data_IF_493709356176
#
_entry.id   IF_493709356176
#
_cell.length_a   1.000
_cell.length_b   1.000
_cell.length_c   1.000
_cell.angle_alpha   90.00
_cell.angle_beta   90.00
_cell.angle_gamma   90.00
#
_symmetry.space_group_name_H-M   'P 1'
#
loop_
_entity.id
_entity.type
_entity.pdbx_description
1 polymer ?
#
# COMPACT_ATOMS: atom_id res chain seq x y z
N UNK A 1 -63.54 -33.94 13.47
CA UNK A 1 -62.40 -33.86 13.91
C UNK A 1 -61.52 -34.40 13.79
N UNK A 2 -61.01 -34.08 12.29
CA UNK A 2 -59.49 -34.56 11.68
C UNK A 2 -59.10 -33.16 10.51
N UNK A 3 -59.84 -31.94 11.05
CA UNK A 3 -59.37 -30.84 10.26
C UNK A 3 -58.04 -29.92 11.03
N UNK A 4 -57.76 -30.15 12.71
CA UNK A 4 -56.95 -29.47 13.16
C UNK A 4 -55.83 -30.54 13.64
N UNK A 5 -55.15 -31.56 12.68
CA UNK A 5 -53.78 -31.78 12.91
C UNK A 5 -53.70 -31.42 11.22
N UNK A 6 -53.85 -30.96 10.43
CA UNK A 6 -53.24 -30.57 9.24
C UNK A 6 -52.52 -29.00 9.24
N UNK A 7 -53.48 -28.38 9.61
CA UNK A 7 -52.52 -27.16 9.33
C UNK A 7 -51.18 -27.02 10.30
N UNK A 8 -50.79 -28.03 11.23
CA UNK A 8 -49.58 -27.97 12.36
C UNK A 8 -48.50 -28.35 11.28
N UNK A 9 -48.74 -29.25 10.48
CA UNK A 9 -47.41 -29.31 8.91
C UNK A 9 -47.17 -28.22 8.33
N UNK A 10 -48.14 -27.63 7.97
CA UNK A 10 -48.04 -26.48 7.04
C UNK A 10 -47.07 -24.94 7.88
N UNK A 11 -47.00 -25.17 9.20
CA UNK A 11 -46.01 -24.03 9.70
C UNK A 11 -45.06 -24.12 10.16
N UNK A 12 -44.84 -25.68 10.65
CA UNK A 12 -43.07 -26.17 10.63
C UNK A 12 -42.31 -26.40 9.15
N UNK A 13 -42.21 -26.30 8.06
CA UNK A 13 -41.94 -25.65 7.06
C UNK A 13 -41.55 -24.51 6.30
N UNK A 14 -41.83 -23.25 7.47
CA UNK A 14 -41.18 -21.90 7.23
C UNK A 14 -40.66 -21.60 8.27
N UNK A 15 -40.20 -22.31 9.23
CA UNK A 15 -39.20 -21.75 10.27
C UNK A 15 -37.86 -22.66 10.16
N UNK A 16 -37.12 -22.12 8.98
CA UNK A 16 -35.77 -22.63 8.48
C UNK A 16 -35.57 -20.94 8.01
N UNK A 17 -36.00 -19.74 8.28
CA UNK A 17 -35.09 -18.56 7.96
C UNK A 17 -34.00 -18.74 8.54
N UNK A 18 -32.68 -19.70 8.21
CA UNK A 18 -31.41 -19.47 8.75
C UNK A 18 -31.21 -17.94 8.13
N UNK A 19 -31.13 -17.17 8.85
CA UNK A 19 -30.11 -16.04 8.76
C UNK A 19 -29.19 -16.70 8.13
N UNK A 20 -28.73 -16.22 6.80
CA UNK A 20 -27.56 -16.17 6.82
C UNK A 20 -26.83 -14.86 6.98
N UNK A 21 -26.26 -14.64 8.40
CA UNK A 21 -24.97 -14.24 9.01
C UNK A 21 -25.23 -13.51 8.63
N UNK A 22 -25.46 -12.07 8.15
CA UNK A 22 -24.10 -11.26 6.92
C UNK A 22 -22.69 -11.77 7.71
N UNK A 23 -21.93 -12.05 7.31
CA UNK A 23 -20.38 -11.74 7.73
C UNK A 23 -20.55 -10.54 6.58
N UNK A 24 -20.74 -9.42 7.47
CA UNK A 24 -19.87 -8.34 7.19
C UNK A 24 -18.38 -8.89 6.90
N UNK A 25 -18.13 -8.58 6.00
CA UNK A 25 -16.75 -8.50 5.90
C UNK A 25 -16.25 -7.05 6.39
N UNK A 26 -16.53 -7.01 7.35
CA UNK A 26 -16.01 -6.27 8.60
C UNK A 26 -14.32 -6.44 9.11
N UNK A 27 -13.94 -7.06 7.98
CA UNK A 27 -12.15 -7.31 8.11
C UNK A 27 -11.67 -6.48 6.99
N UNK A 28 -12.34 -5.74 5.86
CA UNK A 28 -11.28 -4.68 4.73
C UNK A 28 -11.22 -3.31 5.37
N UNK A 29 -12.44 -2.52 6.30
CA UNK A 29 -12.56 -1.67 6.41
C UNK A 29 -11.97 -0.76 7.43
N UNK A 30 -10.74 -2.08 8.54
CA UNK A 30 -9.91 -1.42 8.85
C UNK A 30 -8.18 -1.84 8.50
N UNK A 31 -7.92 -3.49 7.84
CA UNK A 31 -7.39 -3.80 7.48
C UNK A 31 -6.37 -2.54 6.44
N UNK A 32 -7.16 -2.01 5.54
CA UNK A 32 -6.52 -0.46 4.60
C UNK A 32 -6.44 0.55 5.34
N UNK A 33 -6.00 0.22 6.65
CA UNK A 33 -6.33 2.38 7.30
C UNK A 33 -4.78 2.51 7.18
N UNK A 34 -3.87 2.20 6.64
CA UNK A 34 -2.54 2.50 6.10
C UNK A 34 -2.07 2.70 4.85
N UNK A 35 -1.26 3.35 4.27
CA UNK A 35 -0.54 3.05 2.89
C UNK A 35 -0.40 1.97 2.75
N UNK A 36 0.90 1.84 3.60
CA UNK A 36 1.65 0.06 3.60
C UNK A 36 0.90 -1.16 3.36
N UNK A 37 -0.49 -0.97 3.87
CA UNK A 37 -1.38 -1.66 4.07
C UNK A 37 -1.86 -1.89 2.16
N UNK A 38 -2.53 -0.64 2.34
CA UNK A 38 -3.04 -0.61 0.69
C UNK A 38 -2.26 -1.06 -0.41
N UNK A 39 -0.58 -0.60 -0.33
CA UNK A 39 0.13 -1.51 -1.26
C UNK A 39 0.11 -2.95 -0.99
N UNK A 40 0.36 -3.94 0.27
CA UNK A 40 0.24 -5.23 0.31
C UNK A 40 -1.41 -5.62 -0.61
N UNK A 41 -2.49 -4.57 -0.47
CA UNK A 41 -3.69 -5.30 -0.67
C UNK A 41 -3.78 -5.44 -2.53
N UNK A 42 -3.07 -4.77 -3.16
CA UNK A 42 -2.17 -4.28 -4.70
C UNK A 42 -1.05 -5.47 -4.97
N UNK A 43 -0.28 -6.41 -4.24
CA UNK A 43 0.54 -6.91 -3.94
C UNK A 43 1.75 -6.43 -4.26
N UNK A 44 2.36 -5.08 -3.98
CA UNK A 44 3.13 -4.64 -3.70
C UNK A 44 3.97 -4.28 -1.95
N UNK A 45 5.46 -4.35 -2.00
CA UNK A 45 5.60 -4.44 -0.84
C UNK A 45 5.69 -3.34 -0.03
N UNK A 46 6.02 -3.18 1.18
CA UNK A 46 5.45 -2.13 1.87
C UNK A 46 6.87 -1.01 1.21
N UNK A 47 7.58 -1.19 1.27
CA UNK A 47 9.13 -0.17 1.37
C UNK A 47 9.10 0.59 -0.10
N UNK A 48 8.11 0.43 -0.75
CA UNK A 48 8.14 1.74 -1.70
C UNK A 48 7.39 2.42 -0.86
N UNK A 49 7.09 2.75 -0.44
CA UNK A 49 6.92 4.23 0.91
C UNK A 49 7.85 4.46 1.82
N UNK A 50 8.48 5.35 2.13
CA UNK A 50 9.25 6.01 3.18
C UNK A 50 8.18 5.93 4.66
N UNK A 51 8.72 5.44 5.79
CA UNK A 51 8.44 5.70 7.33
C UNK A 51 7.74 6.70 7.41
N UNK A 52 7.00 6.46 8.11
CA UNK A 52 6.09 8.70 8.16
C UNK A 52 5.23 9.29 7.85
N UNK A 53 4.32 8.19 6.80
CA UNK A 53 3.34 9.05 6.23
C UNK A 53 2.29 9.39 7.53
N UNK A 54 1.87 10.51 6.98
CA UNK A 54 1.49 11.52 7.87
C UNK A 54 -0.74 10.99 7.44
N UNK A 55 -0.74 10.77 6.45
CA UNK A 55 -2.23 10.22 5.71
C UNK A 55 -2.34 9.84 4.39
N UNK A 56 -3.00 8.96 3.77
CA UNK A 56 -3.42 8.22 2.71
C UNK A 56 -4.91 8.46 2.38
N UNK A 57 -5.47 8.36 0.92
CA UNK A 57 -6.62 8.31 0.49
C UNK A 57 -6.49 7.10 -0.90
N UNK A 58 -7.47 6.23 -0.58
CA UNK A 58 -7.54 5.46 -1.84
C UNK A 58 -9.11 5.05 -2.26
N UNK A 59 -9.40 5.18 -3.31
CA UNK A 59 -10.44 5.39 -4.01
C UNK A 59 -10.19 3.77 -4.63
N UNK A 60 -11.20 2.71 -3.90
CA UNK A 60 -11.01 1.37 -3.99
C UNK A 60 -11.61 1.38 -5.72
N UNK A 61 -12.58 1.78 -6.10
CA UNK A 61 -13.50 2.03 -7.35
C UNK A 61 -11.77 2.06 -8.52
N UNK A 62 -11.67 2.97 -9.20
CA UNK A 62 -10.73 3.79 -9.74
C UNK A 62 -9.32 2.98 -9.60
N UNK A 63 -9.08 3.30 -8.00
CA UNK A 63 -7.36 2.61 -7.70
C UNK A 63 -6.86 4.03 -7.20
N UNK A 64 -6.83 5.19 -7.90
CA UNK A 64 -6.51 6.21 -7.51
C UNK A 64 -6.27 6.56 -5.89
N UNK A 65 -4.55 6.97 -5.88
CA UNK A 65 -3.98 7.26 -4.38
C UNK A 65 -3.60 8.54 -4.24
N UNK A 66 -3.71 9.03 -2.94
CA UNK A 66 -3.06 9.72 -2.69
C UNK A 66 -2.35 9.25 -1.18
N UNK A 67 -0.60 9.60 -1.18
CA UNK A 67 -0.14 9.42 0.49
C UNK A 67 0.42 10.85 0.49
N UNK A 68 0.45 11.21 2.09
CA UNK A 68 0.99 12.37 2.34
C UNK A 68 1.92 12.14 3.62
N UNK A 69 3.00 12.76 3.46
CA UNK A 69 4.42 12.75 4.19
C UNK A 69 3.91 14.01 5.21
N UNK A 70 5.13 14.12 6.06
CA UNK A 70 5.35 15.66 6.55
C UNK A 70 5.90 16.52 5.98
N UNK A 71 6.70 16.57 4.87
CA UNK A 71 7.81 17.19 4.30
C UNK A 71 8.21 16.64 3.00
N UNK A 72 8.97 16.70 1.96
CA UNK A 72 9.63 16.38 1.22
C UNK A 72 10.91 15.44 1.78
N UNK A 73 11.23 14.47 1.40
CA UNK A 73 12.04 13.22 1.63
C UNK A 73 12.62 12.89 0.82
N UNK A 74 14.04 12.99 1.30
CA UNK A 74 15.59 12.20 0.08
C UNK A 74 16.29 11.14 0.90
N UNK A 75 16.83 10.34 0.11
CA UNK A 75 18.02 9.54 1.47
C UNK A 75 18.73 8.83 0.08
N UNK A 76 20.16 8.59 0.11
CA UNK A 76 20.65 7.67 -0.80
C UNK A 76 20.41 6.20 -0.59
N UNK A 77 20.18 5.30 -1.72
CA UNK A 77 20.53 4.07 -2.02
C UNK A 77 21.94 3.61 -2.15
N UNK A 78 21.50 2.08 -2.16
CA UNK A 78 23.05 1.62 -2.47
C UNK A 78 23.40 2.14 -3.79
N UNK A 79 24.78 2.11 -4.57
CA UNK A 79 25.25 2.39 -5.59
C UNK A 79 25.28 3.78 -5.71
N UNK A 80 25.02 4.34 -4.93
CA UNK A 80 24.86 6.14 -5.41
C UNK A 80 23.85 6.56 -5.72
N UNK A 81 22.57 5.90 -6.10
CA UNK A 81 21.21 6.33 -6.19
C UNK A 81 20.70 7.13 -5.41
N UNK A 82 20.32 8.58 -5.93
CA UNK A 82 19.39 9.42 -4.77
C UNK A 82 17.86 9.39 -5.48
N UNK A 83 17.00 8.97 -4.00
CA UNK A 83 15.72 8.82 -4.11
C UNK A 83 15.12 10.09 -3.29
N UNK A 84 13.99 10.26 -4.00
CA UNK A 84 13.07 11.68 -3.81
C UNK A 84 11.69 11.90 -3.50
N UNK A 85 11.26 12.03 -2.47
CA UNK A 85 9.38 11.67 -2.20
C UNK A 85 9.85 13.09 -2.50
N UNK A 86 8.38 13.63 -3.04
CA UNK A 86 7.58 15.18 -2.34
C UNK A 86 6.97 14.97 -1.35
N UNK A 87 6.42 16.40 -0.88
CA UNK A 87 5.32 15.86 0.38
C UNK A 87 4.32 15.27 0.33
N UNK A 88 3.38 15.00 -1.45
CA UNK A 88 2.34 14.38 -1.40
C UNK A 88 2.83 13.66 -2.80
N UNK A 89 2.27 12.08 -3.01
CA UNK A 89 2.67 11.17 -4.09
C UNK A 89 1.31 11.08 -3.93
N UNK A 90 1.31 10.39 -5.59
CA UNK A 90 0.00 10.26 -6.20
C UNK A 90 0.15 9.29 -7.50
N UNK A 91 -0.92 8.41 -7.35
CA UNK A 91 -1.13 7.58 -8.87
C UNK A 91 -2.31 6.57 -8.63
N UNK A 92 -2.51 5.78 -9.75
CA UNK A 92 -3.42 4.90 -9.78
C UNK A 92 -3.14 3.51 -9.64
N UNK A 93 -3.70 3.04 -8.73
CA UNK A 93 -2.47 1.11 -8.41
C UNK A 93 -4.13 0.66 -8.30
N UNK A 94 -3.19 -0.72 -9.04
CA UNK A 94 -4.31 -1.90 -9.59
C UNK A 94 -3.42 -2.98 -8.99
N UNK A 95 -3.84 -4.14 -9.40
CA UNK A 95 -2.77 -5.35 -8.68
C UNK A 95 -1.96 -5.71 -10.15
N UNK A 96 -0.58 -5.44 -8.91
CA UNK A 96 0.78 -5.94 -9.51
C UNK A 96 0.99 -4.28 -10.30
N UNK A 97 0.62 -3.26 -10.14
CA UNK A 97 0.71 -2.15 -11.34
C UNK A 97 0.33 -1.00 -10.26
N UNK A 98 1.20 -0.09 -10.65
CA UNK A 98 1.32 1.75 -10.20
C UNK A 98 1.48 2.26 -11.24
N UNK A 99 0.48 3.33 -11.96
CA UNK A 99 0.44 3.89 -13.34
C UNK A 99 0.46 5.36 -12.82
N UNK A 100 0.62 6.19 -13.92
CA UNK A 100 0.55 7.74 -13.33
C UNK A 100 1.52 8.34 -12.00
N UNK A 101 2.30 7.51 -11.76
CA UNK A 101 2.77 7.93 -10.28
C UNK A 101 3.89 9.29 -10.58
N UNK A 102 3.46 10.31 -9.53
CA UNK A 102 4.04 11.41 -9.47
C UNK A 102 3.82 11.44 -8.03
N UNK A 103 5.34 12.19 -7.69
CA UNK A 103 5.83 12.14 -6.63
C UNK A 103 7.28 12.00 -5.69
N UNK A 104 7.93 10.80 -7.16
CA UNK A 104 8.56 9.94 -6.99
C UNK A 104 9.81 10.13 -7.87
N UNK A 105 11.08 10.42 -7.50
CA UNK A 105 12.06 10.83 -8.36
C UNK A 105 13.69 10.25 -7.99
N UNK A 106 14.15 9.89 -9.10
CA UNK A 106 15.37 8.95 -9.05
C UNK A 106 16.79 10.05 -9.37
N UNK A 107 17.85 10.30 -8.94
CA UNK A 107 18.97 10.74 -9.37
C UNK A 107 19.67 10.02 -10.31
N UNK A 108 19.37 10.28 -11.45
CA UNK A 108 20.71 9.61 -12.58
C UNK A 108 21.74 10.93 -13.31
N UNK A 109 22.88 10.09 -12.83
CA UNK A 109 24.23 10.82 -13.68
C UNK A 109 23.40 12.20 -12.62
N UNK A 110 23.67 13.44 -13.46
CA UNK A 110 23.43 14.58 -12.99
C UNK A 110 21.56 15.21 -13.10
N UNK A 111 20.78 14.49 -13.09
CA UNK A 111 19.74 14.90 -13.59
C UNK A 111 18.65 13.48 -12.43
N UNK A 112 17.97 14.56 -12.43
CA UNK A 112 16.55 13.87 -11.72
C UNK A 112 14.91 13.08 -12.61
N UNK A 113 15.14 12.43 -12.79
CA UNK A 113 14.05 11.76 -13.18
C UNK A 113 12.36 11.27 -12.63
N UNK A 114 11.78 11.25 -12.87
CA UNK A 114 10.56 11.08 -12.50
C UNK A 114 10.03 9.54 -12.79
N UNK A 115 9.57 8.85 -11.54
CA UNK A 115 9.27 7.22 -11.61
C UNK A 115 8.07 7.69 -11.94
N UNK A 116 7.01 7.15 -13.29
CA UNK A 116 6.17 7.39 -13.36
C UNK A 116 5.41 6.20 -13.50
N UNK A 117 5.81 4.77 -13.58
CA UNK A 117 4.81 3.63 -13.37
C UNK A 117 5.78 2.80 -12.51
N UNK A 118 5.46 1.65 -11.99
CA UNK A 118 5.77 0.65 -10.91
C UNK A 118 5.31 -0.44 -11.64
N UNK A 119 5.70 -1.67 -11.98
CA UNK A 119 5.01 -3.03 -12.40
C UNK A 119 5.59 -4.55 -11.59
N UNK A 120 4.96 -5.14 -11.05
CA UNK A 120 5.26 -6.62 -10.03
C UNK A 120 5.09 -7.69 -11.32
N UNK A 121 6.45 -8.18 -11.69
CA UNK A 121 6.32 -9.15 -12.10
C UNK A 121 6.83 -10.41 -11.32
N UNK A 122 6.36 -11.24 -10.81
CA UNK A 122 6.44 -12.28 -9.74
C UNK A 122 7.41 -11.55 -8.80
N UNK A 123 8.65 -12.12 -8.70
CA UNK A 123 9.83 -11.53 -7.55
C UNK A 123 10.79 -10.26 -8.14
N UNK A 124 10.12 -9.49 -9.17
CA UNK A 124 10.71 -8.54 -9.47
C UNK A 124 9.89 -7.39 -9.40
N UNK A 125 10.42 -6.05 -9.44
CA UNK A 125 9.78 -4.73 -9.47
C UNK A 125 10.49 -3.66 -10.89
N UNK A 126 9.77 -3.85 -11.45
CA UNK A 126 10.10 -2.90 -12.72
C UNK A 126 9.86 -1.45 -12.53
N UNK A 127 10.73 -0.98 -12.44
CA UNK A 127 10.26 0.44 -12.08
C UNK A 127 10.57 1.73 -13.81
N UNK A 128 9.62 2.20 -13.79
CA UNK A 128 9.79 2.88 -15.09
C UNK A 128 9.58 4.41 -14.91
N UNK A 129 11.11 5.22 -15.72
CA UNK A 129 10.67 6.86 -16.16
C UNK A 129 9.96 7.19 -17.28
N UNK A 130 9.32 6.11 -17.95
CA UNK A 130 8.36 6.62 -19.03
C UNK A 130 9.19 6.12 -20.14
N UNK A 131 10.47 6.19 -20.77
CA UNK A 131 11.18 5.69 -21.90
C UNK A 131 12.57 4.67 -21.81
N UNK A 132 12.26 4.38 -20.29
CA UNK A 132 13.19 3.16 -19.77
C UNK A 132 12.43 2.65 -18.25
N UNK A 133 13.63 1.39 -18.16
CA UNK A 133 12.63 0.88 -17.00
C UNK A 133 13.98 0.32 -16.17
N UNK A 134 14.31 -0.11 -14.87
CA UNK A 134 15.41 -0.97 -14.27
C UNK A 134 14.55 -1.72 -13.42
N UNK A 135 14.93 -3.09 -12.87
CA UNK A 135 14.30 -4.27 -12.52
C UNK A 135 14.81 -4.08 -11.06
N UNK A 136 14.14 -4.50 -10.15
CA UNK A 136 14.86 -4.90 -9.08
C UNK A 136 14.21 -6.07 -8.29
N UNK A 137 14.91 -7.08 -7.56
CA UNK A 137 13.70 -7.81 -6.70
C UNK A 137 12.92 -7.09 -5.52
N UNK A 138 12.20 -7.67 -5.15
CA UNK A 138 10.84 -7.44 -4.60
C UNK A 138 11.24 -7.33 -3.12
N UNK A 139 12.51 -8.49 -2.76
CA UNK A 139 13.08 -8.32 -1.57
C UNK A 139 13.78 -7.28 -0.92
N UNK A 140 14.26 -5.96 -1.72
CA UNK A 140 14.83 -4.72 -1.53
C UNK A 140 14.22 -4.09 -0.92
N UNK A 141 12.48 -4.67 -1.34
CA UNK A 141 11.60 -3.49 -0.64
C UNK A 141 11.26 -3.79 0.29
N UNK A 142 11.06 -5.20 1.56
CA UNK A 142 10.34 -5.62 2.74
C UNK A 142 10.24 -4.74 4.10
N UNK A 143 11.59 -3.66 3.81
CA UNK A 143 11.53 -3.20 4.95
C UNK A 143 11.24 -1.25 4.27
N UNK A 144 10.39 -0.80 5.10
CA UNK A 144 10.22 0.76 5.02
C UNK A 144 11.97 1.89 4.87
N UNK A 145 12.11 2.33 4.00
CA UNK A 145 13.07 3.23 4.18
C UNK A 145 12.89 4.49 5.15
N UNK A 146 13.60 5.16 5.56
CA UNK A 146 13.41 5.89 7.15
C UNK A 146 13.88 7.31 6.28
N UNK A 147 13.28 8.85 6.29
CA UNK A 147 13.77 9.97 5.68
C UNK A 147 15.01 10.36 5.87
N UNK A 148 16.15 11.13 5.22
CA UNK A 148 17.47 11.16 5.38
C UNK A 148 18.59 10.49 5.33
N UNK A 149 18.31 8.90 6.66
CA UNK A 149 19.71 7.96 6.41
C UNK A 149 18.79 6.65 5.56
N UNK A 150 17.71 7.10 4.97
CA UNK A 150 17.58 5.61 4.03
C UNK A 150 17.35 4.45 4.92
N UNK A 151 18.41 2.99 4.91
CA UNK A 151 17.90 2.05 5.36
C UNK A 151 19.17 2.17 6.81
N UNK A 152 20.53 2.86 7.15
CA UNK A 152 21.10 3.09 7.84
C UNK A 152 20.96 4.29 8.98
N UNK A 153 20.07 3.94 9.52
CA UNK A 153 19.26 4.83 10.42
C UNK A 153 20.17 4.32 11.95
N UNK A 154 21.31 4.15 12.35
CA UNK A 154 21.57 3.66 13.47
C UNK A 154 21.67 4.80 14.50
N UNK A 155 20.54 5.01 15.25
CA UNK A 155 20.77 5.42 16.59
C UNK A 155 19.43 5.95 17.51
N UNK A 156 18.50 5.50 17.33
CA UNK A 156 17.52 6.27 17.80
C UNK A 156 16.70 5.87 19.40
N UNK A 157 17.76 5.18 19.74
CA UNK A 157 17.91 5.27 21.54
C UNK A 157 18.86 5.10 22.31
N UNK A 158 19.37 6.71 21.85
CA UNK A 158 19.86 6.65 23.28
C UNK A 158 20.58 7.82 22.70
N UNK A 159 19.65 9.44 22.79
CA UNK A 159 20.12 10.17 23.47
C UNK A 159 18.47 11.04 23.88
N UNK A 160 18.22 10.79 25.02
CA UNK A 160 17.86 11.63 26.00
C UNK A 160 17.94 10.51 27.16
N UNK A 161 19.26 10.84 27.45
CA UNK A 161 19.56 10.46 29.20
C UNK A 161 20.77 11.36 29.30
N UNK A 162 20.85 12.12 30.03
CA UNK A 162 21.78 12.77 30.54
C UNK A 162 23.23 12.87 30.30
N UNK A 163 24.08 14.75 29.70
CA UNK A 163 24.43 14.96 30.91
C UNK A 163 24.88 16.59 30.23
#
# INVERSE_FOLDING_TARGET
>A
MAWTMITVIITFSTFLLSISAQHSNYHNSKAANSPYKALQQYNFPVGLLPKGATGYTLNSSTGEFSVRLNGSCSFALENSYQLKYKPVIKGVISRDRIQNLSGVSVKVLVMWLNIVEIKRDDEKLEFSVGITTADFPVGNFEERPQCGCGFDCEGGDKSWASS
#
